data_IF_157162709288
#
_entry.id   IF_157162709288
#
_cell.length_a   1.000
_cell.length_b   1.000
_cell.length_c   1.000
_cell.angle_alpha   90.00
_cell.angle_beta   90.00
_cell.angle_gamma   90.00
#
_symmetry.space_group_name_H-M   'P 1'
#
loop_
_entity.id
_entity.type
_entity.pdbx_description
1 polymer ?
#
# COMPACT_ATOMS: atom_id res chain seq x y z
N UNK A 1 -12.48 -2.20 4.68
CA UNK A 1 -12.15 -1.53 3.69
C UNK A 1 -12.22 -0.24 3.36
N UNK A 2 -13.52 0.18 3.83
CA UNK A 2 -13.26 1.93 3.21
C UNK A 2 -12.45 2.99 4.39
N UNK A 3 -12.55 2.26 5.15
CA UNK A 3 -11.30 3.48 6.25
C UNK A 3 -9.78 3.47 5.30
N UNK A 4 -9.26 1.95 5.03
CA UNK A 4 -7.49 2.19 4.18
C UNK A 4 -7.92 3.08 3.08
N UNK A 5 -9.20 2.91 2.31
CA UNK A 5 -9.03 4.14 1.41
C UNK A 5 -9.52 5.35 1.44
N UNK A 6 -9.66 5.69 2.82
CA UNK A 6 -10.07 7.17 2.69
C UNK A 6 -8.53 7.18 3.86
N UNK A 7 -7.71 6.73 4.51
CA UNK A 7 -6.33 7.09 4.92
C UNK A 7 -5.84 7.48 3.47
N UNK A 8 -5.38 5.99 2.66
CA UNK A 8 -4.67 6.44 1.39
C UNK A 8 -5.32 7.38 0.68
N UNK A 9 -6.44 7.87 0.13
CA UNK A 9 -6.77 9.38 -0.47
C UNK A 9 -6.46 10.50 0.75
N UNK A 10 -6.11 10.32 1.65
CA UNK A 10 -5.53 11.66 2.48
C UNK A 10 -4.15 11.63 2.60
N UNK A 11 -3.61 10.61 2.66
CA UNK A 11 -2.28 10.72 2.72
C UNK A 11 -1.50 10.59 1.53
N UNK A 12 -2.27 10.50 0.32
CA UNK A 12 -1.62 10.56 -0.93
C UNK A 12 -0.25 9.52 -0.88
N UNK A 13 -0.76 8.37 -0.33
CA UNK A 13 0.77 7.06 -0.20
C UNK A 13 0.11 5.89 -0.81
N UNK A 14 0.72 4.77 -1.30
CA UNK A 14 0.17 3.23 -1.63
C UNK A 14 0.27 2.90 -0.16
N UNK A 15 -1.03 2.29 0.02
CA UNK A 15 -1.83 1.54 0.78
C UNK A 15 -2.34 0.29 0.93
N UNK A 16 -1.46 -0.81 0.60
CA UNK A 16 -1.57 -2.15 0.34
C UNK A 16 -2.64 -2.93 1.71
N UNK A 17 -3.54 -3.96 1.25
CA UNK A 17 -4.65 -4.55 2.11
C UNK A 17 -4.57 -6.06 1.62
N UNK A 18 -5.20 -7.03 2.86
CA UNK A 18 -4.83 -8.38 2.66
C UNK A 18 -6.31 -8.77 3.55
N UNK A 19 -6.98 -9.44 2.75
CA UNK A 19 -8.55 -10.66 4.31
C UNK A 19 -7.96 -11.38 4.55
N UNK A 20 -8.29 -12.04 5.96
CA UNK A 20 -7.92 -13.01 6.52
C UNK A 20 -8.86 -13.74 5.43
N UNK A 21 -8.61 -15.22 4.85
CA UNK A 21 -9.53 -16.39 4.92
C UNK A 21 -10.65 -16.30 5.91
N UNK A 22 -12.12 -15.79 6.32
CA UNK A 22 -13.10 -15.70 6.94
C UNK A 22 -13.48 -17.07 6.49
N UNK A 23 -13.78 -17.59 8.02
CA UNK A 23 -14.50 -19.12 8.10
C UNK A 23 -15.29 -18.60 8.93
N UNK A 24 -15.35 -17.64 10.50
CA UNK A 24 -16.65 -18.37 11.04
C UNK A 24 -17.89 -17.18 10.81
N UNK A 25 -18.86 -18.07 10.77
CA UNK A 25 -20.70 -17.39 10.43
C UNK A 25 -20.77 -15.85 10.94
N UNK A 26 -20.18 -16.02 11.95
CA UNK A 26 -20.48 -14.48 13.22
C UNK A 26 -19.58 -13.59 12.67
N UNK A 27 -18.81 -13.84 12.03
CA UNK A 27 -17.92 -12.52 11.33
C UNK A 27 -18.51 -12.54 9.82
N UNK A 28 -19.41 -12.92 9.35
CA UNK A 28 -19.85 -12.53 7.76
C UNK A 28 -21.28 -12.23 7.96
N UNK A 29 -21.17 -11.33 6.85
CA UNK A 29 -22.74 -11.05 6.95
C UNK A 29 -23.70 -10.62 5.81
N UNK A 30 -24.86 -11.25 5.30
CA UNK A 30 -25.48 -11.37 4.12
C UNK A 30 -26.35 -9.43 4.01
N UNK A 31 -25.29 -9.29 2.53
CA UNK A 31 -25.89 -7.94 2.30
C UNK A 31 -26.73 -7.57 0.99
N UNK A 32 -27.29 -8.92 0.93
CA UNK A 32 -27.55 -9.37 -0.98
C UNK A 32 -29.30 -8.27 -0.99
N UNK A 33 -30.21 -7.86 0.26
CA UNK A 33 -30.90 -7.48 -0.10
C UNK A 33 -30.71 -5.89 0.41
N UNK A 34 -29.21 -5.93 0.52
CA UNK A 34 -28.98 -4.23 0.55
C UNK A 34 -28.56 -3.68 -0.65
N UNK A 35 -27.89 -4.76 -1.56
CA UNK A 35 -26.90 -4.92 -2.71
C UNK A 35 -28.08 -4.80 -4.31
N UNK A 36 -29.00 -5.94 -4.00
CA UNK A 36 -30.15 -6.76 -4.92
C UNK A 36 -30.58 -5.63 -5.32
N UNK A 37 -31.30 -5.35 -6.16
CA UNK A 37 -32.55 -4.35 -6.44
C UNK A 37 -33.83 -6.02 -6.41
N UNK A 38 -35.54 -5.85 -6.33
CA UNK A 38 -36.13 -6.59 -6.91
C UNK A 38 -35.89 -7.27 -7.96
N UNK A 39 -35.71 -7.16 -8.96
CA UNK A 39 -35.16 -7.53 -10.84
C UNK A 39 -34.24 -8.30 -10.60
N UNK A 40 -33.35 -8.02 -10.18
CA UNK A 40 -31.64 -8.71 -9.71
C UNK A 40 -32.30 -9.99 -8.71
N UNK A 41 -33.03 -9.61 -7.88
CA UNK A 41 -33.50 -10.70 -7.31
C UNK A 41 -34.60 -12.06 -7.57
N UNK A 42 -35.33 -11.19 -8.39
CA UNK A 42 -35.79 -12.38 -9.50
C UNK A 42 -35.41 -12.90 -10.33
N UNK A 43 -34.17 -12.39 -11.14
CA UNK A 43 -33.22 -13.39 -11.75
C UNK A 43 -32.37 -14.27 -10.96
N UNK A 44 -32.18 -13.53 -10.01
CA UNK A 44 -30.86 -14.90 -9.39
C UNK A 44 -31.52 -14.63 -7.81
N UNK A 45 -32.64 -15.85 -7.80
CA UNK A 45 -33.06 -16.17 -6.32
C UNK A 45 -32.04 -16.49 -5.43
N UNK A 46 -31.15 -17.19 -5.76
CA UNK A 46 -29.99 -18.08 -4.72
C UNK A 46 -28.69 -17.49 -5.15
N UNK A 47 -28.60 -16.04 -5.93
CA UNK A 47 -27.51 -15.21 -5.67
C UNK A 47 -27.50 -15.25 -4.28
N UNK A 48 -26.35 -14.77 -3.48
CA UNK A 48 -25.55 -14.17 -2.01
C UNK A 48 -24.90 -13.82 -1.99
N UNK A 49 -24.97 -12.41 -1.49
CA UNK A 49 -24.05 -11.63 -1.38
C UNK A 49 -23.28 -11.02 0.15
N UNK A 50 -22.25 -11.85 0.37
CA UNK A 50 -21.65 -12.16 1.62
C UNK A 50 -20.55 -11.20 1.93
N UNK A 51 -20.26 -10.42 2.73
CA UNK A 51 -19.13 -9.43 2.87
C UNK A 51 -18.65 -9.88 4.35
N UNK A 52 -17.64 -9.24 4.75
CA UNK A 52 -17.01 -9.49 6.09
C UNK A 52 -18.09 -8.36 7.31
N UNK A 53 -18.30 -8.62 8.22
CA UNK A 53 -19.30 -7.76 9.04
C UNK A 53 -18.26 -6.55 9.21
N UNK A 54 -19.03 -5.16 8.89
CA UNK A 54 -18.47 -4.14 9.13
C UNK A 54 -19.45 -3.40 10.25
N UNK A 55 -18.32 -2.18 10.06
CA UNK A 55 -19.40 -1.07 11.06
C UNK A 55 -19.14 0.03 10.98
N UNK A 56 -19.27 1.32 11.71
CA UNK A 56 -18.61 2.75 11.57
C UNK A 56 -17.04 2.81 13.19
N UNK A 57 -16.44 3.24 12.04
CA UNK A 57 -15.21 3.77 13.18
C UNK A 57 -14.67 4.99 13.27
N UNK A 58 -14.34 5.17 14.34
CA UNK A 58 -14.25 6.51 14.21
C UNK A 58 -12.99 7.59 13.59
N UNK A 59 -12.49 7.59 12.56
CA UNK A 59 -11.58 7.81 12.11
C UNK A 59 -10.14 9.23 12.82
N UNK A 60 -9.49 8.76 13.42
CA UNK A 60 -8.51 9.34 13.98
C UNK A 60 -8.27 10.45 13.11
N UNK A 61 -8.28 11.94 14.13
CA UNK A 61 -7.58 13.01 13.37
C UNK A 61 -6.42 13.32 13.67
N UNK A 62 -5.25 13.05 12.68
CA UNK A 62 -4.06 12.82 12.62
C UNK A 62 -3.91 13.90 11.49
N UNK A 63 -2.87 15.15 11.97
CA UNK A 63 -2.62 15.92 10.74
C UNK A 63 -1.64 15.51 9.45
N UNK A 64 -2.64 15.71 8.11
CA UNK A 64 -1.96 14.85 7.00
C UNK A 64 -0.95 16.18 6.37
N UNK A 65 0.30 15.14 5.95
CA UNK A 65 1.32 15.57 5.16
C UNK A 65 1.24 14.83 3.86
N UNK A 66 0.33 15.16 2.68
CA UNK A 66 0.47 14.23 1.47
C UNK A 66 1.75 13.55 0.94
N UNK A 67 1.78 12.82 0.64
CA UNK A 67 3.36 11.77 0.08
C UNK A 67 3.98 11.08 1.71
N UNK A 68 3.62 11.59 2.71
CA UNK A 68 4.81 11.76 3.80
C UNK A 68 4.11 9.68 4.27
N UNK A 69 5.14 8.94 4.15
CA UNK A 69 4.76 7.72 4.94
C UNK A 69 4.49 7.77 6.11
N UNK A 70 5.48 8.53 7.18
CA UNK A 70 5.75 7.89 8.39
C UNK A 70 4.30 9.23 9.21
N UNK A 71 3.90 9.77 8.55
CA UNK A 71 2.40 10.58 9.45
C UNK A 71 1.58 9.70 9.09
N UNK A 72 1.43 8.32 8.02
CA UNK A 72 0.18 7.48 8.01
C UNK A 72 0.47 6.51 9.36
N UNK A 73 1.34 6.36 9.66
CA UNK A 73 1.65 5.42 10.38
C UNK A 73 0.63 4.98 12.37
N UNK A 74 1.12 6.74 12.31
CA UNK A 74 -0.02 6.61 13.51
C UNK A 74 -1.75 6.69 13.34
N UNK A 75 -1.78 7.08 12.23
CA UNK A 75 -3.36 7.19 11.74
C UNK A 75 -4.46 5.39 11.97
N UNK A 76 -2.91 4.76 11.18
CA UNK A 76 -3.36 3.41 10.81
C UNK A 76 -3.21 2.31 12.42
N UNK A 77 -2.22 2.87 12.66
CA UNK A 77 -2.07 2.00 13.90
C UNK A 77 -3.31 2.52 14.71
N UNK A 78 -3.75 3.41 14.95
CA UNK A 78 -5.25 3.97 15.85
C UNK A 78 -6.33 3.16 15.05
N UNK A 79 -6.54 3.53 13.87
CA UNK A 79 -7.15 2.66 13.30
C UNK A 79 -7.53 0.83 13.59
N UNK A 80 -6.04 0.26 13.13
CA UNK A 80 -6.08 -0.99 13.37
C UNK A 80 -6.60 -1.29 15.10
N UNK A 81 -6.10 -0.50 16.35
CA UNK A 81 -6.70 -0.44 17.39
C UNK A 81 -8.22 -0.30 17.55
N UNK A 82 -9.11 0.53 17.22
CA UNK A 82 -10.05 0.73 17.05
C UNK A 82 -11.22 -0.39 16.57
N UNK A 83 -10.44 -1.07 15.06
CA UNK A 83 -11.03 -1.87 14.66
C UNK A 83 -11.43 -3.07 15.25
N UNK A 84 -9.93 -3.39 15.86
CA UNK A 84 -9.80 -5.09 16.64
C UNK A 84 -10.84 -4.85 18.12
N UNK A 85 -10.35 -3.63 18.52
CA UNK A 85 -11.68 -2.50 20.08
C UNK A 85 -12.74 -3.09 19.90
N UNK A 86 -13.48 -2.87 18.52
CA UNK A 86 -15.01 -2.48 18.23
C UNK A 86 -15.35 -4.33 17.47
N UNK A 87 -14.42 -5.46 18.44
CA UNK A 87 -14.38 -6.50 17.82
C UNK A 87 -15.02 -7.30 16.32
N UNK A 88 -14.79 -6.39 15.39
CA UNK A 88 -14.60 -6.86 14.07
C UNK A 88 -13.67 -7.76 13.63
N UNK A 89 -14.11 -8.75 12.46
CA UNK A 89 -13.44 -9.80 11.77
C UNK A 89 -11.86 -9.72 11.76
N UNK A 90 -11.65 -10.73 12.32
CA UNK A 90 -9.76 -10.70 11.66
C UNK A 90 -9.16 -9.44 12.67
N UNK A 91 -7.30 -9.91 12.87
CA UNK A 91 -6.59 -9.09 13.44
C UNK A 91 -5.52 -8.81 12.63
N UNK A 92 -5.35 -7.76 12.60
CA UNK A 92 -4.27 -7.27 11.28
C UNK A 92 -3.29 -6.60 11.90
N UNK A 93 -1.80 -6.46 11.03
CA UNK A 93 -0.66 -5.59 11.43
C UNK A 93 -0.57 -4.98 10.42
N UNK A 94 0.36 -3.50 10.51
CA UNK A 94 0.91 -2.90 9.80
C UNK A 94 2.45 -3.02 9.61
N UNK A 95 2.60 -3.35 8.08
CA UNK A 95 3.64 -3.70 7.29
C UNK A 95 4.44 -2.12 6.88
N UNK A 96 5.79 -1.58 7.68
CA UNK A 96 5.72 -0.10 6.90
C UNK A 96 7.21 -1.13 5.75
N UNK A 97 6.96 -0.60 4.56
CA UNK A 97 8.03 -0.47 3.63
C UNK A 97 8.63 1.04 3.14
N UNK A 98 9.27 0.84 1.98
CA UNK A 98 9.64 2.13 2.01
C UNK A 98 9.36 3.08 1.57
N UNK A 99 8.65 2.93 0.27
CA UNK A 99 7.48 3.53 -0.32
C UNK A 99 5.86 3.46 -0.26
N UNK A 100 5.68 2.41 0.32
CA UNK A 100 3.96 1.76 0.69
C UNK A 100 4.02 1.45 2.24
N UNK A 101 2.39 1.49 2.85
CA UNK A 101 2.18 0.43 3.89
C UNK A 101 1.30 -0.32 3.60
N UNK A 102 1.42 -1.60 4.16
CA UNK A 102 1.03 -3.20 3.78
C UNK A 102 -0.34 -3.39 5.36
N UNK A 103 -1.14 -3.32 5.13
CA UNK A 103 -2.15 -4.00 6.22
C UNK A 103 -2.24 -5.34 6.26
N UNK A 104 -1.57 -6.01 6.69
CA UNK A 104 -1.88 -7.94 6.56
C UNK A 104 -2.48 -8.52 7.87
N UNK A 105 -3.30 -9.55 7.71
CA UNK A 105 -3.91 -10.41 8.55
C UNK A 105 -2.97 -11.21 9.26
N UNK A 106 -3.07 -11.41 10.73
CA UNK A 106 -2.45 -12.09 11.36
C UNK A 106 -3.20 -13.28 12.32
N UNK A 107 -3.90 -12.81 12.43
CA UNK A 107 -5.47 -13.52 13.11
C UNK A 107 -6.95 -13.33 12.50
N UNK A 108 -7.16 -14.39 12.42
CA UNK A 108 -9.02 -14.72 12.66
C UNK A 108 -9.79 -15.71 13.28
N UNK A 109 -10.94 -15.66 13.35
CA UNK A 109 -11.41 -16.98 13.91
C UNK A 109 -12.00 -18.08 12.94
N UNK A 110 -12.23 -18.91 13.63
CA UNK A 110 -11.99 -20.81 12.91
C UNK A 110 -13.56 -20.70 12.56
N UNK A 111 -14.05 -21.83 11.97
CA UNK A 111 -15.35 -22.19 11.71
C UNK A 111 -16.56 -22.59 12.97
N UNK A 112 -15.24 -22.65 14.37
CA UNK A 112 -16.17 -22.94 15.54
C UNK A 112 -16.14 -21.84 16.03
N UNK A 113 -15.14 -20.04 15.46
CA UNK A 113 -15.02 -18.78 16.97
C UNK A 113 -14.25 -18.52 17.44
N UNK A 114 -13.33 -19.46 17.30
CA UNK A 114 -11.75 -20.09 18.40
C UNK A 114 -10.78 -18.88 17.54
N UNK A 115 -10.16 -18.08 17.92
CA UNK A 115 -8.82 -17.58 17.85
C UNK A 115 -7.82 -18.37 16.94
N UNK A 116 -7.19 -18.06 15.55
CA UNK A 116 -6.13 -18.76 15.27
C UNK A 116 -5.58 -17.45 14.26
N UNK A 117 -4.22 -18.28 14.38
CA UNK A 117 -3.00 -17.35 13.75
C UNK A 117 -3.53 -17.45 12.74
N UNK A 118 -3.10 -16.32 11.27
CA UNK A 118 -2.79 -16.67 10.27
C UNK A 118 -1.84 -15.90 9.57
N UNK A 119 -1.25 -16.20 8.28
CA UNK A 119 -0.30 -15.84 7.65
C UNK A 119 -0.90 -14.79 6.19
N UNK A 120 -0.57 -13.83 5.75
CA UNK A 120 -0.98 -13.37 4.34
C UNK A 120 -0.82 -14.81 3.22
N UNK A 121 -1.53 -14.26 2.21
CA UNK A 121 -1.57 -14.87 1.13
C UNK A 121 -0.80 -15.13 0.19
N UNK A 122 -0.12 -13.93 -0.12
CA UNK A 122 1.11 -12.56 -0.69
C UNK A 122 2.90 -13.05 0.02
N UNK A 123 2.98 -14.09 1.39
CA UNK A 123 3.84 -14.45 1.67
C UNK A 123 4.55 -15.28 1.24
N UNK A 124 3.40 -16.37 0.00
CA UNK A 124 3.54 -17.05 -1.12
C UNK A 124 4.79 -16.95 -1.41
N UNK A 125 6.36 -18.40 -1.42
CA UNK A 125 7.05 -17.50 -2.31
C UNK A 125 7.40 -18.00 -3.91
N UNK A 126 7.34 -17.57 -4.65
CA UNK A 126 7.12 -17.44 -6.12
C UNK A 126 8.58 -17.38 -6.78
N UNK A 127 8.44 -18.38 -7.46
CA UNK A 127 9.62 -18.02 -8.21
C UNK A 127 9.79 -18.27 -9.86
N UNK A 128 10.42 -17.70 -10.82
CA UNK A 128 10.33 -17.43 -12.25
C UNK A 128 11.70 -17.04 -12.87
N UNK A 129 11.79 -17.25 -14.07
CA UNK A 129 13.30 -16.57 -14.40
C UNK A 129 13.26 -15.19 -15.04
N UNK A 130 14.50 -14.79 -14.51
CA UNK A 130 14.49 -12.93 -14.89
C UNK A 130 14.85 -12.95 -16.55
N UNK A 131 13.47 -12.40 -17.14
CA UNK A 131 13.34 -11.89 -18.17
C UNK A 131 12.10 -10.81 -18.60
N UNK A 132 12.53 -10.32 -20.00
CA UNK A 132 11.43 -9.24 -20.39
C UNK A 132 10.21 -9.36 -21.08
N UNK A 133 9.16 -9.03 -19.93
CA UNK A 133 7.65 -9.23 -20.19
C UNK A 133 6.80 -8.52 -20.09
N UNK A 134 5.49 -8.51 -20.52
CA UNK A 134 4.48 -7.81 -19.96
C UNK A 134 3.98 -7.55 -18.92
N UNK A 135 3.89 -6.94 -18.30
CA UNK A 135 3.60 -6.49 -16.59
C UNK A 135 2.46 -7.51 -16.36
N UNK A 136 1.23 -7.48 -17.22
CA UNK A 136 0.42 -8.43 -17.08
C UNK A 136 0.07 -9.55 -17.13
N UNK A 137 1.50 -10.16 -17.56
CA UNK A 137 1.71 -11.80 -17.68
C UNK A 137 2.75 -12.05 -16.57
N UNK A 138 3.65 -11.33 -16.07
CA UNK A 138 4.33 -11.50 -14.66
C UNK A 138 2.80 -11.30 -13.39
N UNK A 139 1.72 -10.33 -13.50
CA UNK A 139 1.59 -10.54 -12.51
C UNK A 139 0.48 -11.97 -12.60
N UNK A 140 -0.16 -12.02 -13.57
CA UNK A 140 -0.62 -13.43 -13.55
C UNK A 140 -0.17 -14.76 -13.26
N UNK A 141 1.25 -14.80 -13.83
CA UNK A 141 2.30 -15.75 -13.42
C UNK A 141 2.72 -15.78 -11.59
N UNK A 142 2.60 -14.70 -10.74
CA UNK A 142 2.55 -14.50 -9.34
C UNK A 142 0.68 -14.92 -8.66
N UNK A 143 0.21 -14.87 -9.67
CA UNK A 143 -1.32 -15.08 -8.80
C UNK A 143 -1.43 -16.68 -8.94
N UNK A 144 -0.98 -17.00 -10.35
CA UNK A 144 -0.89 -18.72 -10.69
C UNK A 144 0.24 -19.46 -9.54
N UNK A 145 1.20 -18.69 -9.12
CA UNK A 145 2.04 -19.60 -8.09
C UNK A 145 1.23 -19.55 -6.93
N UNK A 146 0.87 -18.03 -6.53
CA UNK A 146 -0.20 -17.97 -5.36
C UNK A 146 -0.64 -19.10 -4.65
N UNK A 147 -1.64 -18.91 -5.48
CA UNK A 147 -3.18 -19.97 -5.94
C UNK A 147 -2.74 -21.52 -5.59
N UNK A 148 -1.43 -21.83 -6.21
CA UNK A 148 -0.86 -23.45 -5.98
C UNK A 148 -0.40 -23.46 -4.85
N UNK A 149 0.57 -22.70 -4.26
CA UNK A 149 1.03 -22.68 -3.26
C UNK A 149 0.28 -22.42 -1.69
N UNK A 150 -0.55 -22.02 -2.26
CA UNK A 150 -1.31 -21.87 -0.90
C UNK A 150 -3.22 -22.65 -0.97
N UNK A 151 -3.36 -22.87 -1.71
CA UNK A 151 -4.62 -24.38 -2.48
C UNK A 151 -5.57 -22.93 -2.04
N UNK A 152 -5.56 -21.89 -2.59
CA UNK A 152 -6.76 -20.86 -2.30
C UNK A 152 -6.55 -20.40 -4.02
N UNK A 153 -7.44 -20.53 -4.84
CA UNK A 153 -7.32 -19.23 -6.24
C UNK A 153 -7.40 -17.80 -5.64
N UNK A 154 -6.38 -17.38 -6.34
CA UNK A 154 -6.62 -15.93 -6.54
C UNK A 154 -6.59 -15.82 -7.78
N UNK A 155 -7.21 -14.60 -7.81
CA UNK A 155 -7.99 -14.26 -9.07
C UNK A 155 -8.09 -12.82 -9.09
N UNK A 156 -7.75 -12.07 -10.43
CA UNK A 156 -7.73 -10.56 -10.64
C UNK A 156 -9.28 -10.09 -10.87
N UNK A 157 -9.69 -9.23 -9.84
CA UNK A 157 -10.87 -8.24 -10.21
C UNK A 157 -10.53 -7.16 -10.84
N UNK A 158 -9.78 -6.42 -10.69
CA UNK A 158 -9.74 -4.74 -11.67
C UNK A 158 -8.06 -4.51 -11.50
N UNK A 159 -7.49 -3.87 -12.54
CA UNK A 159 -6.47 -3.20 -12.60
C UNK A 159 -6.64 -1.98 -13.92
N UNK A 160 -5.60 -0.69 -13.98
CA UNK A 160 -5.65 0.04 -15.26
C UNK A 160 -4.44 -0.50 -16.04
N UNK A 161 -5.75 -1.32 -17.14
CA UNK A 161 -5.26 -1.94 -17.98
C UNK A 161 -4.49 -1.13 -18.82
N UNK A 162 -4.43 -0.28 -19.38
CA UNK A 162 -3.91 0.61 -20.05
C UNK A 162 -1.91 0.68 -19.46
N UNK A 163 -2.01 0.82 -18.07
CA UNK A 163 -0.83 0.55 -17.85
C UNK A 163 -0.13 -0.71 -17.70
N UNK A 164 -0.73 -1.91 -17.45
CA UNK A 164 -0.41 -2.93 -17.72
C UNK A 164 0.16 -3.99 -18.85
N UNK A 165 -0.74 -3.01 -19.89
CA UNK A 165 -0.76 -3.81 -21.46
C UNK A 165 0.44 -3.11 -22.22
N UNK A 166 0.86 -1.84 -21.71
CA UNK A 166 1.86 -1.31 -22.65
C UNK A 166 3.17 -1.36 -21.49
N UNK A 167 3.60 -1.35 -20.36
CA UNK A 167 4.23 -1.47 -19.44
C UNK A 167 5.19 -3.20 -19.68
N UNK A 168 6.06 -3.20 -20.34
CA UNK A 168 7.19 -4.18 -19.98
C UNK A 168 8.27 -4.14 -18.93
N UNK A 169 8.22 -5.20 -18.47
CA UNK A 169 9.06 -5.29 -17.25
C UNK A 169 10.26 -6.29 -17.50
N UNK A 170 11.46 -6.47 -16.97
CA UNK A 170 12.65 -6.75 -16.63
C UNK A 170 12.48 -7.89 -15.61
N UNK A 171 12.04 -8.71 -14.77
CA UNK A 171 11.66 -9.04 -13.49
C UNK A 171 11.74 -10.91 -13.49
N UNK A 172 12.89 -11.16 -12.70
CA UNK A 172 13.08 -11.97 -12.19
C UNK A 172 12.18 -12.37 -10.53
N UNK A 173 12.02 -13.68 -9.94
CA UNK A 173 11.81 -14.20 -8.95
C UNK A 173 12.80 -15.50 -8.16
N UNK A 174 13.23 -15.68 -7.27
CA UNK A 174 13.67 -16.93 -6.76
C UNK A 174 13.39 -17.24 -5.32
N UNK A 175 12.47 -17.61 -4.67
CA UNK A 175 11.43 -18.09 -3.94
C UNK A 175 11.11 -16.66 -3.02
N UNK A 176 11.19 -15.57 -3.65
CA UNK A 176 10.24 -14.42 -2.99
C UNK A 176 9.20 -14.05 -2.83
N UNK A 177 8.72 -13.94 -1.62
CA UNK A 177 7.39 -13.67 -1.34
C UNK A 177 6.56 -12.89 -2.37
N UNK A 178 5.31 -13.30 -2.68
CA UNK A 178 4.88 -12.64 -3.71
C UNK A 178 4.36 -11.43 -3.90
N UNK A 179 4.05 -10.34 -2.02
CA UNK A 179 3.94 -9.13 -1.54
C UNK A 179 5.15 -8.21 -2.39
N UNK A 180 6.69 -8.93 -2.34
CA UNK A 180 7.37 -8.23 -2.85
C UNK A 180 7.76 -8.33 -4.03
N UNK A 181 7.63 -9.30 -4.89
CA UNK A 181 7.56 -9.32 -6.40
C UNK A 181 6.15 -8.48 -6.84
N UNK A 182 5.34 -8.27 -6.30
CA UNK A 182 4.08 -6.87 -6.78
C UNK A 182 4.36 -5.82 -6.25
N UNK A 183 5.17 -5.47 -5.07
CA UNK A 183 5.42 -4.10 -4.79
C UNK A 183 6.20 -3.51 -6.10
N UNK A 184 7.53 -4.51 -6.20
CA UNK A 184 8.94 -4.63 -7.20
C UNK A 184 8.71 -4.40 -8.48
N UNK A 185 6.91 -4.56 -9.07
CA UNK A 185 6.20 -4.53 -10.46
C UNK A 185 5.73 -3.65 -10.77
N UNK A 186 5.29 -3.28 -9.31
CA UNK A 186 4.44 -1.91 -9.33
C UNK A 186 5.45 -0.58 -9.61
N UNK A 187 6.64 -0.61 -8.57
CA UNK A 187 7.57 0.39 -8.52
C UNK A 187 8.13 0.44 -10.58
N UNK A 188 8.20 -0.67 -11.39
CA UNK A 188 8.66 -0.55 -12.49
C UNK A 188 7.38 -0.06 -13.66
N UNK A 189 6.07 -0.34 -12.85
CA UNK A 189 5.15 0.80 -13.94
C UNK A 189 4.98 1.66 -13.52
N UNK A 190 5.11 2.32 -12.32
CA UNK A 190 5.26 3.69 -12.11
C UNK A 190 6.20 4.46 -12.25
N UNK A 191 7.55 3.77 -12.72
CA UNK A 191 8.25 4.44 -13.08
C UNK A 191 8.34 4.49 -14.73
N UNK A 192 8.18 3.64 -15.10
CA UNK A 192 7.79 4.02 -16.86
C UNK A 192 6.29 4.49 -17.15
N UNK A 193 5.57 4.73 -16.68
CA UNK A 193 4.15 5.64 -16.67
C UNK A 193 4.27 6.91 -16.56
N UNK A 194 5.17 7.85 -15.39
CA UNK A 194 5.59 9.20 -14.93
C UNK A 194 6.29 9.47 -16.26
N UNK A 195 7.33 8.24 -17.09
CA UNK A 195 7.69 9.33 -18.35
C UNK A 195 6.53 9.80 -19.33
N UNK A 196 5.76 8.23 -19.51
CA UNK A 196 4.76 9.32 -20.57
C UNK A 196 3.75 10.02 -20.15
N UNK A 197 3.01 10.37 -19.18
CA UNK A 197 2.63 11.17 -18.25
C UNK A 197 2.80 12.71 -18.17
N UNK A 198 3.41 13.21 -19.25
CA UNK A 198 3.67 14.37 -19.36
C UNK A 198 3.18 15.66 -19.13
N UNK A 199 1.88 15.47 -19.12
CA UNK A 199 0.76 16.53 -18.62
C UNK A 199 -0.14 16.52 -17.43
N UNK A 200 0.57 15.72 -16.55
CA UNK A 200 0.24 16.32 -14.90
C UNK A 200 1.46 16.13 -14.35
N UNK A 201 1.91 17.02 -13.04
CA UNK A 201 2.76 16.91 -12.40
C UNK A 201 2.70 15.88 -11.43
N UNK A 202 1.50 15.75 -11.20
CA UNK A 202 1.29 14.67 -10.10
C UNK A 202 1.43 13.25 -10.39
N UNK A 203 2.69 12.20 -10.96
CA UNK A 203 2.68 10.90 -11.22
C UNK A 203 1.74 10.07 -10.59
N UNK A 204 1.57 8.57 -10.22
CA UNK A 204 0.64 8.23 -10.15
C UNK A 204 1.35 6.64 -9.27
N UNK A 205 1.42 6.32 -8.19
CA UNK A 205 1.43 5.04 -7.03
C UNK A 205 0.51 4.38 -7.38
N UNK A 206 0.90 2.76 -7.26
CA UNK A 206 -0.48 1.70 -7.47
C UNK A 206 0.02 1.10 -6.04
N UNK A 207 -1.36 0.91 -5.52
CA UNK A 207 -1.66 -0.12 -4.18
C UNK A 207 -2.88 -1.07 -4.48
N UNK A 208 -2.84 -2.05 -3.88
CA UNK A 208 -3.72 -3.25 -3.78
C UNK A 208 -4.88 -3.56 -3.12
N UNK A 209 -5.71 -4.27 -3.20
CA UNK A 209 -6.82 -4.54 -2.50
C UNK A 209 -6.69 -6.33 -2.57
N UNK A 210 -6.61 -7.47 -1.40
CA UNK A 210 -6.84 -8.72 -1.99
C UNK A 210 -7.89 -9.59 -1.30
N UNK A 211 -9.22 -9.32 -1.55
CA UNK A 211 -10.01 -9.33 -0.80
C UNK A 211 -10.58 -10.44 -1.03
N UNK A 212 -10.86 -11.20 -0.02
CA UNK A 212 -11.48 -12.91 0.49
C UNK A 212 -13.27 -12.71 0.13
N UNK A 213 -13.49 -13.50 -0.77
CA UNK A 213 -14.95 -13.65 -0.75
C UNK A 213 -15.45 -14.97 -0.03
N UNK A 214 -16.42 -14.82 1.00
CA UNK A 214 -16.58 -16.05 2.07
C UNK A 214 -17.95 -16.87 1.04
N UNK A 215 -18.29 -16.45 0.17
CA UNK A 215 -19.40 -16.83 -0.76
C UNK A 215 -18.65 -18.44 -1.45
N UNK A 216 -17.91 -17.81 -2.11
CA UNK A 216 -16.95 -18.79 -3.37
C UNK A 216 -15.78 -18.81 -2.85
N UNK A 217 -15.11 -18.62 -1.79
CA UNK A 217 -13.98 -18.87 -1.12
C UNK A 217 -12.33 -18.84 -1.96
N UNK A 218 -12.79 -17.64 -2.31
CA UNK A 218 -11.05 -17.30 -3.32
C UNK A 218 -11.52 -15.64 -2.86
N UNK A 219 -9.53 -15.51 -3.30
CA UNK A 219 -9.37 -14.06 -3.27
C UNK A 219 -9.08 -13.01 -4.86
N UNK A 220 -9.72 -12.26 -4.64
CA UNK A 220 -9.69 -11.21 -5.70
C UNK A 220 -8.60 -10.16 -5.37
N UNK A 221 -8.01 -9.82 -6.17
CA UNK A 221 -7.01 -8.32 -6.59
C UNK A 221 -7.25 -7.58 -7.45
N UNK A 222 -7.54 -6.83 -6.44
CA UNK A 222 -7.40 -4.99 -7.43
C UNK A 222 -6.52 -4.24 -6.90
N UNK A 223 -6.37 -3.34 -8.34
CA UNK A 223 -5.05 -2.56 -8.11
C UNK A 223 -5.64 -1.45 -8.57
N UNK A 224 -5.17 -0.49 -7.30
CA UNK A 224 -5.60 0.80 -7.88
C UNK A 224 -4.62 1.99 -7.91
N UNK A 225 -4.68 3.07 -8.78
CA UNK A 225 -3.59 4.07 -9.05
C UNK A 225 -4.23 4.65 -7.59
N UNK A 226 -2.92 5.56 -7.36
CA UNK A 226 -3.10 6.71 -6.22
C UNK A 226 -2.41 7.81 -6.41
N UNK A 227 -2.97 9.20 -6.54
CA UNK A 227 -2.25 10.13 -6.91
C UNK A 227 -1.65 10.51 -5.84
N UNK A 228 -0.29 10.83 -6.64
CA UNK A 228 1.36 11.35 -5.60
C UNK A 228 0.82 12.76 -5.15
N UNK A 229 1.49 13.29 -3.87
CA UNK A 229 1.66 14.45 -4.51
C UNK A 229 2.41 15.20 -5.25
N UNK A 230 2.09 16.53 -5.53
CA UNK A 230 2.77 17.06 -6.02
C UNK A 230 3.94 17.54 -5.77
N UNK A 231 5.15 17.17 -6.65
CA UNK A 231 6.62 17.76 -6.11
C UNK A 231 6.87 19.28 -5.84
N UNK A 232 7.32 18.89 -4.57
CA UNK A 232 7.94 20.67 -4.30
C UNK A 232 8.29 21.59 -5.22
N UNK A 233 7.63 22.64 -5.37
CA UNK A 233 8.62 23.63 -6.44
C UNK A 233 9.82 22.99 -6.24
N UNK A 234 10.93 23.29 -7.23
CA UNK A 234 12.52 23.21 -7.43
C UNK A 234 12.98 24.53 -7.45
N UNK A 235 13.45 24.38 -5.72
CA UNK A 235 13.28 25.57 -5.30
C UNK A 235 14.41 26.28 -6.36
N UNK A 236 14.37 27.12 -6.94
CA UNK A 236 15.02 27.68 -8.19
C UNK A 236 16.78 28.27 -7.31
N UNK A 237 17.73 27.78 -7.08
CA UNK A 237 19.10 27.76 -6.51
C UNK A 237 20.13 28.47 -7.34
N UNK A 238 19.00 28.49 -8.80
CA UNK A 238 20.01 29.24 -9.85
C UNK A 238 19.69 30.65 -9.35
N UNK A 239 19.77 31.05 -8.22
CA UNK A 239 19.90 32.67 -7.56
C UNK A 239 21.80 32.74 -7.41
N UNK A 240 22.75 32.31 -8.09
CA UNK A 240 23.72 32.78 -8.08
C UNK A 240 24.23 33.75 -8.25
N UNK A 241 24.27 34.77 -7.23
CA UNK A 241 24.33 36.28 -6.55
C UNK A 241 26.02 36.11 -7.04
N UNK A 242 26.51 36.56 -8.33
CA UNK A 242 27.85 37.19 -8.61
C UNK A 242 27.87 38.14 -8.25
N UNK A 243 27.59 38.80 -6.86
CA UNK A 243 28.35 39.38 -6.04
C UNK A 243 29.49 39.68 -6.00
N UNK A 244 30.48 40.44 -6.64
CA UNK A 244 31.86 40.75 -6.77
C UNK A 244 32.04 41.67 -5.04
N UNK A 245 32.40 40.58 -4.14
CA UNK A 245 32.95 41.51 -2.81
C UNK A 245 34.16 42.08 -3.19
N UNK A 246 34.23 43.23 -3.10
CA UNK A 246 35.55 44.00 -3.35
C UNK A 246 36.09 43.72 -2.08
N UNK A 247 37.07 44.11 -2.89
CA UNK A 247 39.03 43.82 -1.49
C UNK A 247 38.39 44.62 -0.04
N UNK A 248 38.30 43.83 1.34
CA UNK A 248 38.40 44.64 2.52
C UNK A 248 39.74 44.57 2.57
N UNK A 249 40.27 45.93 2.83
CA UNK A 249 41.76 45.87 3.40
C UNK A 249 42.25 45.69 4.91
N UNK A 250 42.83 44.76 4.82
CA UNK A 250 43.53 43.67 5.68
C UNK A 250 43.74 44.62 7.13
N UNK A 251 43.13 44.26 8.03
CA UNK A 251 43.59 44.74 9.80
C UNK A 251 44.77 44.62 9.77
N UNK A 252 45.71 45.35 10.67
CA UNK A 252 46.81 45.25 11.18
C UNK A 252 46.71 44.26 12.40
N UNK A 253 48.02 43.38 12.52
CA UNK A 253 48.51 42.36 13.26
C UNK A 253 48.58 42.87 15.09
N UNK A 254 47.57 42.32 15.79
CA UNK A 254 47.14 42.42 17.04
C UNK A 254 48.60 41.87 17.80
N UNK A 255 48.75 42.51 18.70
CA UNK A 255 50.00 42.35 19.18
C UNK A 255 50.08 41.56 20.60
N UNK A 256 51.45 41.05 20.53
CA UNK A 256 51.36 39.80 21.91
C UNK A 256 51.57 40.44 22.84
N UNK A 257 50.85 39.45 24.32
CA UNK A 257 51.21 39.91 25.28
C UNK A 257 50.48 38.79 26.54
N UNK A 258 51.85 38.21 26.72
CA UNK A 258 52.46 38.25 28.44
C UNK A 258 51.66 37.18 29.01
N UNK A 259 52.20 36.00 28.87
CA UNK A 259 52.40 34.89 30.05
C UNK A 259 52.93 35.32 31.51
N UNK A 260 52.37 35.42 32.59
CA UNK A 260 52.99 35.53 33.74
C UNK A 260 52.60 34.08 34.29
N UNK A 261 53.82 33.38 35.02
CA UNK A 261 53.90 32.19 36.30
C UNK A 261 52.54 32.16 37.46
N UNK A 262 52.10 31.11 37.68
CA UNK A 262 51.29 30.62 38.48
C UNK A 262 52.56 30.10 39.81
N UNK A 263 53.34 30.66 40.70
CA UNK A 263 53.79 30.38 41.65
C UNK A 263 52.74 29.26 42.61
N UNK A 264 53.54 28.05 43.15
CA UNK A 264 52.45 26.98 44.23
C UNK A 264 52.49 27.34 45.37
#
# INVERSE_FOLDING_TARGET
MQAVDHLQRNYRIAINYEDPPFQFEGDIQDITDQVQNPRQRAANPNARIRVPRGGRLAMPHVPVRPGVVADALPAIGQLLSAYEGAGFPGRFRLLQEADALTVTPVALRTAQGEWTTVTSVLSAPVSFDRQERAAAEVLDEVLKQVSAARGVKVGLAWLPMGAFATTRVNLGADRTPAASVLRDLFREITTQIRGALVSSEAGVLLSYRLLFDPGVRYYMLTVAPVPMPPSPPETNQSGSFGGTFGNVPAAPPSGTLGSAPVKR
#
